data_IF_926257917638
#
_entry.id   IF_926257917638
#
_cell.length_a   1.000
_cell.length_b   1.000
_cell.length_c   1.000
_cell.angle_alpha   90.00
_cell.angle_beta   90.00
_cell.angle_gamma   90.00
#
_symmetry.space_group_name_H-M   'P 1'
#
loop_
_entity.id
_entity.type
_entity.pdbx_description
1 polymer ?
#
# COMPACT_ATOMS: atom_id res chain seq x y z
N UNK A 1 -2.93 -13.76 12.98
CA UNK A 1 -4.45 -14.61 13.13
C UNK A 1 -5.13 -14.43 14.47
N UNK A 2 -4.45 -15.54 15.06
CA UNK A 2 -4.45 -15.48 16.89
C UNK A 2 -5.47 -14.44 17.31
N UNK A 3 -4.49 -13.24 17.62
CA UNK A 3 -4.30 -12.07 18.07
C UNK A 3 -5.74 -11.38 17.78
N UNK A 4 -5.68 -11.86 16.25
CA UNK A 4 -7.46 -11.22 15.38
C UNK A 4 -8.55 -11.77 16.47
N UNK A 5 -8.51 -12.66 16.22
CA UNK A 5 -9.45 -13.21 17.13
C UNK A 5 -9.72 -13.03 18.16
N UNK A 6 -9.20 -12.75 19.26
CA UNK A 6 -9.11 -12.69 20.50
C UNK A 6 -9.19 -10.77 20.80
N UNK A 7 -9.00 -10.10 19.79
CA UNK A 7 -9.63 -8.54 19.79
C UNK A 7 -10.57 -8.24 18.90
N UNK A 8 -11.27 -9.68 18.16
CA UNK A 8 -12.49 -8.83 17.59
C UNK A 8 -13.83 -8.89 18.60
N UNK A 9 -14.52 -8.04 18.34
CA UNK A 9 -15.66 -8.14 18.99
C UNK A 9 -16.58 -8.68 18.93
N UNK A 10 -16.67 -9.58 20.52
CA UNK A 10 -17.78 -10.55 20.58
C UNK A 10 -19.31 -10.33 19.93
N UNK A 11 -19.82 -11.26 19.36
CA UNK A 11 -21.30 -10.79 18.77
C UNK A 11 -21.76 -12.96 19.25
N UNK A 12 -22.78 -12.49 19.75
CA UNK A 12 -23.58 -13.93 20.21
C UNK A 12 -24.36 -14.31 18.65
N UNK A 13 -24.05 -13.45 17.68
CA UNK A 13 -24.90 -13.95 16.72
C UNK A 13 -23.75 -14.57 16.04
N UNK A 14 -23.86 -16.04 15.91
CA UNK A 14 -22.17 -16.72 15.01
C UNK A 14 -22.47 -15.99 13.50
N UNK A 15 -22.70 -15.29 12.67
CA UNK A 15 -22.74 -14.60 11.38
C UNK A 15 -22.10 -13.57 11.60
N UNK A 16 -22.85 -12.48 12.67
CA UNK A 16 -22.11 -11.78 12.67
C UNK A 16 -20.73 -11.68 13.25
N UNK A 17 -20.46 -12.65 14.61
CA UNK A 17 -19.13 -13.09 14.67
C UNK A 17 -18.19 -13.21 13.71
N UNK A 18 -18.44 -13.56 13.23
CA UNK A 18 -17.57 -14.38 11.66
C UNK A 18 -17.38 -12.80 10.79
N UNK A 19 -18.19 -11.98 10.45
CA UNK A 19 -18.02 -10.93 9.63
C UNK A 19 -16.62 -9.76 10.90
N UNK A 20 -17.10 -9.79 12.04
CA UNK A 20 -16.53 -9.05 12.78
C UNK A 20 -14.87 -9.63 13.06
N UNK A 21 -15.03 -10.76 12.94
CA UNK A 21 -13.35 -11.46 13.19
C UNK A 21 -12.80 -10.98 11.42
N UNK A 22 -13.28 -11.17 10.52
CA UNK A 22 -13.06 -10.98 9.33
C UNK A 22 -12.07 -9.24 9.10
N UNK A 23 -13.05 -8.71 9.58
CA UNK A 23 -13.03 -7.48 9.67
C UNK A 23 -11.53 -7.14 10.16
N UNK A 24 -11.83 -7.49 11.76
CA UNK A 24 -10.41 -7.55 12.71
C UNK A 24 -9.25 -8.07 11.85
N UNK A 25 -9.47 -9.49 11.43
CA UNK A 25 -8.74 -9.77 10.91
C UNK A 25 -7.84 -8.80 9.48
N UNK A 26 -8.57 -8.13 8.51
CA UNK A 26 -8.36 -7.42 7.14
C UNK A 26 -7.61 -6.44 7.98
N UNK A 27 -8.08 -5.51 8.97
CA UNK A 27 -7.52 -4.61 9.03
C UNK A 27 -6.12 -4.79 9.95
N UNK A 28 -5.95 -6.10 10.75
CA UNK A 28 -4.60 -5.94 11.31
C UNK A 28 -3.76 -6.51 10.01
N UNK A 29 -3.72 -7.37 9.13
CA UNK A 29 -3.21 -7.73 8.19
C UNK A 29 -2.80 -6.50 7.21
N UNK A 30 -3.74 -5.80 7.05
CA UNK A 30 -3.36 -4.04 6.29
C UNK A 30 -2.79 -3.51 7.31
N UNK A 31 -2.64 -3.64 8.42
CA UNK A 31 -1.77 -2.72 9.46
C UNK A 31 -0.40 -3.12 9.47
N UNK A 32 -0.31 -4.00 9.57
CA UNK A 32 1.12 -5.18 9.79
C UNK A 32 1.91 -5.14 8.14
N UNK A 33 1.33 -5.14 7.28
CA UNK A 33 1.73 -5.06 6.01
C UNK A 33 2.03 -3.28 5.69
N UNK A 34 1.17 -2.51 5.85
CA UNK A 34 1.28 -1.11 5.79
C UNK A 34 2.43 -0.75 5.96
N UNK A 35 2.89 -1.06 7.64
CA UNK A 35 3.70 -0.56 8.09
C UNK A 35 5.38 -0.80 7.78
N UNK A 36 5.13 -1.86 6.75
CA UNK A 36 6.44 -2.46 6.03
C UNK A 36 7.16 -1.77 4.52
N UNK A 37 5.58 -1.29 3.63
CA UNK A 37 5.67 -0.89 2.89
C UNK A 37 5.97 0.96 2.43
N UNK A 38 6.96 1.46 1.85
CA UNK A 38 7.13 2.26 1.59
C UNK A 38 5.85 3.69 1.27
N UNK A 39 5.40 4.60 1.40
CA UNK A 39 4.28 5.46 1.17
C UNK A 39 3.75 5.54 -0.05
N UNK A 40 4.81 5.10 -1.07
CA UNK A 40 4.38 5.18 -2.59
C UNK A 40 3.50 4.29 -2.72
N UNK A 41 3.94 3.28 -2.54
CA UNK A 41 3.06 1.67 -2.61
C UNK A 41 2.04 1.44 -1.46
N UNK A 42 2.06 1.88 -0.62
CA UNK A 42 0.42 1.95 0.45
C UNK A 42 -0.91 1.94 -0.34
N UNK A 43 -1.10 3.06 -1.44
CA UNK A 43 -2.23 3.28 -2.04
C UNK A 43 -2.56 2.31 -3.10
N UNK A 44 -1.64 1.52 -3.73
CA UNK A 44 -1.33 -0.11 -4.90
C UNK A 44 -1.74 -0.89 -3.93
N UNK A 45 -1.08 -1.02 -2.77
CA UNK A 45 -1.54 -2.51 -1.90
C UNK A 45 -3.18 -2.34 -1.71
N UNK A 46 -3.92 -0.89 -0.69
CA UNK A 46 -4.81 -1.00 -0.39
C UNK A 46 -5.85 -0.91 -1.57
N UNK A 47 -5.85 -0.63 -2.53
CA UNK A 47 -6.67 -0.99 -4.13
C UNK A 47 -6.20 -2.57 -4.35
N UNK A 48 -5.08 -3.21 -4.52
CA UNK A 48 -5.18 -4.75 -4.81
C UNK A 48 -6.39 -5.62 -3.56
N UNK A 49 -6.00 -4.98 -2.63
CA UNK A 49 -6.76 -6.16 -1.23
C UNK A 49 -8.13 -5.62 -1.97
N UNK A 50 -8.75 -4.55 -1.57
CA UNK A 50 -9.89 -3.65 -2.00
C UNK A 50 -10.01 -4.93 -3.41
N UNK A 51 -9.74 -4.56 -4.61
CA UNK A 51 -10.14 -5.86 -5.20
C UNK A 51 -10.36 -7.62 -5.19
N UNK A 52 -9.45 -7.89 -4.68
CA UNK A 52 -9.47 -9.30 -3.93
C UNK A 52 -10.45 -9.39 -2.95
N UNK A 53 -10.89 -8.49 -2.17
CA UNK A 53 -11.88 -8.74 -1.10
C UNK A 53 -13.31 -9.02 -2.21
N UNK A 54 -13.48 -8.43 -2.95
CA UNK A 54 -14.33 -7.90 -4.28
C UNK A 54 -14.92 -9.24 -5.04
N UNK A 55 -13.32 -9.12 -5.30
CA UNK A 55 -13.74 -10.73 -6.04
C UNK A 55 -13.67 -11.94 -5.67
N UNK A 56 -13.13 -12.05 -4.29
CA UNK A 56 -14.01 -13.35 -3.95
C UNK A 56 -15.44 -13.35 -3.41
N UNK A 57 -16.13 -12.21 -3.18
CA UNK A 57 -17.87 -11.90 -3.37
C UNK A 57 -18.26 -11.52 -4.11
N UNK A 58 -17.74 -12.00 -5.56
CA UNK A 58 -18.10 -11.99 -7.16
C UNK A 58 -18.76 -10.46 -7.25
N UNK A 59 -18.47 -9.55 -6.80
CA UNK A 59 -18.29 -7.95 -7.41
C UNK A 59 -17.99 -8.00 -8.76
N UNK A 60 -16.73 -8.11 -8.46
CA UNK A 60 -15.69 -7.91 -9.65
C UNK A 60 -14.99 -9.10 -10.22
N UNK A 61 -15.00 -9.34 -11.62
CA UNK A 61 -14.87 -9.80 -12.67
C UNK A 61 -13.38 -9.78 -13.15
N UNK A 62 -12.84 -10.67 -13.79
CA UNK A 62 -11.38 -10.83 -14.60
C UNK A 62 -11.34 -9.32 -15.73
N UNK A 63 -12.82 -9.19 -15.96
CA UNK A 63 -12.98 -8.58 -17.43
C UNK A 63 -12.72 -6.75 -16.64
N UNK A 64 -12.76 -6.61 -15.57
CA UNK A 64 -12.41 -5.53 -14.56
C UNK A 64 -11.19 -5.09 -14.68
N UNK A 65 -10.26 -5.97 -14.23
CA UNK A 65 -9.38 -5.89 -13.77
C UNK A 65 -8.01 -5.58 -14.77
N UNK A 66 -8.69 -6.39 -16.46
CA UNK A 66 -8.09 -6.38 -17.39
C UNK A 66 -8.53 -5.21 -18.09
N UNK A 67 -9.47 -4.31 -17.68
CA UNK A 67 -9.89 -2.88 -17.83
C UNK A 67 -9.03 -1.93 -17.76
N UNK A 68 -8.96 -2.13 -16.21
CA UNK A 68 -8.20 -1.56 -15.41
C UNK A 68 -6.49 -1.47 -15.77
N UNK A 69 -6.02 -2.64 -15.57
CA UNK A 69 -4.66 -2.71 -16.06
C UNK A 69 -3.93 -2.48 -17.80
N UNK A 70 -4.38 -2.94 -18.23
CA UNK A 70 -4.45 -2.68 -19.82
C UNK A 70 -4.90 -1.79 -20.74
N UNK A 71 -5.94 -0.75 -19.82
CA UNK A 71 -6.43 0.52 -20.52
C UNK A 71 -6.70 0.41 -21.93
N UNK A 72 -6.94 -0.56 -22.49
CA UNK A 72 -7.39 -0.45 -24.14
C UNK A 72 -5.80 -0.51 -25.00
N UNK A 73 -4.70 -1.10 -24.85
CA UNK A 73 -3.59 -0.90 -24.92
C UNK A 73 -3.35 -2.13 -25.98
N UNK A 74 -4.42 -3.00 -26.29
CA UNK A 74 -4.56 -4.14 -26.81
C UNK A 74 -5.39 -3.59 -28.30
N UNK A 75 -6.44 -2.20 -28.34
CA UNK A 75 -6.88 -2.06 -29.54
C UNK A 75 -5.90 -1.37 -30.48
N UNK A 76 -6.68 -1.24 -31.51
CA UNK A 76 -6.05 -0.37 -32.63
C UNK A 76 -6.40 0.71 -32.89
N UNK A 77 -6.29 2.17 -32.97
CA UNK A 77 -7.40 3.22 -33.18
C UNK A 77 -7.86 3.03 -34.76
N UNK A 78 -7.24 2.25 -35.42
CA UNK A 78 -7.71 2.68 -37.06
C UNK A 78 -8.82 0.95 -37.32
N UNK A 79 -8.67 0.03 -36.04
CA UNK A 79 -9.52 -1.08 -36.00
C UNK A 79 -11.12 -0.85 -35.50
N UNK A 80 -11.36 0.26 -34.46
CA UNK A 80 -12.08 0.78 -33.75
C UNK A 80 -12.70 2.07 -34.05
N UNK A 81 -14.03 2.41 -33.27
CA UNK A 81 -14.89 3.10 -34.40
C UNK A 81 -14.62 4.20 -33.98
N UNK A 82 -14.49 5.41 -35.00
CA UNK A 82 -14.14 6.43 -35.25
C UNK A 82 -13.96 7.30 -33.92
N UNK A 83 -13.47 8.21 -34.01
CA UNK A 83 -13.27 9.43 -32.81
C UNK A 83 -14.39 10.14 -33.08
N UNK A 84 -15.22 10.88 -32.07
CA UNK A 84 -16.22 11.90 -32.20
C UNK A 84 -15.74 13.12 -32.53
N UNK A 85 -14.55 12.98 -32.15
CA UNK A 85 -14.09 14.57 -31.78
C UNK A 85 -12.22 14.44 -31.47
N UNK A 86 -11.94 15.60 -32.04
CA UNK A 86 -10.50 16.08 -32.02
C UNK A 86 -9.64 16.45 -30.75
N UNK A 87 -10.27 16.65 -29.97
CA UNK A 87 -10.03 17.04 -28.47
C UNK A 87 -9.41 15.78 -27.59
N UNK A 88 -10.65 14.27 -27.99
CA UNK A 88 -10.20 13.08 -27.02
C UNK A 88 -8.71 13.02 -27.96
N UNK A 89 -8.04 12.41 -27.03
CA UNK A 89 -6.24 11.79 -27.18
C UNK A 89 -6.40 10.08 -27.52
N UNK A 90 -6.21 9.90 -28.62
CA UNK A 90 -5.95 8.46 -29.08
C UNK A 90 -6.80 7.25 -27.85
N UNK A 91 -5.34 7.84 -27.06
CA UNK A 91 -5.01 6.13 -26.06
C UNK A 91 -6.48 6.91 -25.05
N UNK A 92 -7.18 7.93 -24.89
CA UNK A 92 -8.27 8.39 -23.95
C UNK A 92 -9.82 7.43 -24.67
N UNK A 93 -9.75 7.65 -26.25
CA UNK A 93 -10.49 6.78 -26.93
C UNK A 93 -10.49 5.31 -27.08
N UNK A 94 -9.33 4.79 -27.05
CA UNK A 94 -9.21 3.18 -26.73
C UNK A 94 -9.62 2.39 -25.22
N UNK A 95 -9.35 3.78 -24.76
CA UNK A 95 -9.84 3.44 -23.29
C UNK A 95 -11.60 3.31 -23.33
N UNK A 96 -11.86 4.27 -23.49
CA UNK A 96 -13.06 4.02 -23.99
C UNK A 96 -13.89 3.11 -24.72
N UNK A 97 -13.68 3.10 -25.40
CA UNK A 97 -13.83 1.71 -26.78
C UNK A 97 -13.93 0.72 -25.90
N UNK A 98 -12.21 -0.27 -25.34
CA UNK A 98 -12.33 -1.29 -24.61
C UNK A 98 -13.70 -1.55 -23.73
N UNK A 99 -13.36 -0.49 -22.43
CA UNK A 99 -14.95 -0.24 -21.57
C UNK A 99 -16.19 -0.38 -22.11
N UNK A 100 -16.71 0.42 -23.68
CA UNK A 100 -18.00 -0.40 -24.27
C UNK A 100 -17.92 -1.68 -24.57
N UNK A 101 -16.53 -2.06 -24.93
CA UNK A 101 -16.85 -3.46 -25.47
C UNK A 101 -17.25 -4.69 -23.99
N UNK A 102 -16.07 -4.54 -23.32
CA UNK A 102 -16.41 -5.41 -22.21
C UNK A 102 -17.35 -5.22 -21.20
N UNK A 103 -17.62 -3.69 -21.11
CA UNK A 103 -19.13 -3.30 -19.67
C UNK A 103 -19.68 -3.30 -20.18
N UNK A 104 -20.94 -3.77 -19.78
CA UNK A 104 -22.48 -3.03 -19.49
C UNK A 104 -22.91 -2.09 -19.26
N UNK A 105 -21.87 -1.53 -18.05
CA UNK A 105 -22.56 -0.14 -17.80
C UNK A 105 -22.00 0.77 -18.45
N UNK A 106 -21.20 0.62 -19.48
CA UNK A 106 -20.47 1.71 -20.09
C UNK A 106 -20.97 1.20 -21.89
N UNK A 107 -21.81 0.83 -22.08
CA UNK A 107 -22.37 0.25 -23.59
C UNK A 107 -22.81 1.72 -24.18
N UNK A 108 -23.07 3.06 -23.55
CA UNK A 108 -23.85 4.17 -24.26
C UNK A 108 -22.71 5.05 -24.08
N UNK A 109 -21.50 4.88 -23.86
CA UNK A 109 -20.38 5.33 -23.56
C UNK A 109 -20.11 6.35 -24.81
N UNK A 110 -19.43 5.49 -26.09
CA UNK A 110 -18.91 6.44 -27.10
C UNK A 110 -20.38 6.96 -27.54
N UNK A 111 -21.72 6.81 -27.82
CA UNK A 111 -22.47 7.42 -28.48
C UNK A 111 -22.77 8.46 -27.23
N UNK A 112 -23.01 8.90 -25.75
CA UNK A 112 -22.75 9.58 -25.29
C UNK A 112 -21.73 11.27 -25.42
N UNK A 113 -20.57 10.26 -25.38
CA UNK A 113 -19.47 11.10 -26.10
C UNK A 113 -19.65 11.70 -26.86
N UNK A 114 -20.51 11.33 -28.24
CA UNK A 114 -20.63 11.64 -29.94
C UNK A 114 -21.62 12.97 -29.27
N UNK A 115 -22.92 13.02 -28.64
CA UNK A 115 -23.86 13.01 -28.49
C UNK A 115 -23.47 14.78 -27.33
N UNK A 116 -22.97 14.70 -26.92
CA UNK A 116 -22.76 15.47 -25.49
C UNK A 116 -21.25 16.25 -25.26
N UNK A 117 -20.23 16.37 -26.16
CA UNK A 117 -19.40 16.38 -27.15
C UNK A 117 -18.70 17.54 -26.03
N UNK A 118 -19.66 18.79 -25.99
CA UNK A 118 -19.30 20.07 -25.05
C UNK A 118 -19.11 19.95 -23.52
N UNK A 119 -19.78 18.99 -22.99
CA UNK A 119 -20.13 18.34 -21.33
C UNK A 119 -18.72 17.71 -20.97
N UNK A 120 -18.75 16.84 -21.75
CA UNK A 120 -17.62 15.66 -22.25
C UNK A 120 -16.51 16.21 -22.13
N UNK A 121 -16.22 17.11 -22.65
CA UNK A 121 -15.10 18.02 -23.03
C UNK A 121 -14.56 18.90 -21.76
N UNK A 122 -15.75 19.53 -21.39
CA UNK A 122 -15.65 20.13 -19.61
C UNK A 122 -15.21 19.28 -18.58
N UNK A 123 -15.91 18.22 -18.95
CA UNK A 123 -15.37 17.59 -17.80
C UNK A 123 -13.83 16.52 -18.11
N UNK A 124 -13.86 16.45 -19.30
CA UNK A 124 -12.14 15.81 -19.88
C UNK A 124 -10.96 17.09 -19.26
N UNK A 125 -11.37 18.40 -19.52
CA UNK A 125 -10.53 19.46 -19.17
C UNK A 125 -10.58 20.37 -17.90
N UNK A 126 -11.46 19.47 -16.87
CA UNK A 126 -11.17 19.56 -15.56
C UNK A 126 -10.07 19.08 -14.84
N UNK A 127 -9.45 20.23 -13.73
CA UNK A 127 -8.71 19.64 -12.65
C UNK A 127 -9.29 18.61 -11.77
N UNK A 128 -10.29 18.26 -11.52
CA UNK A 128 -11.24 17.15 -10.71
C UNK A 128 -12.22 17.04 -11.29
N UNK A 129 -11.86 16.23 -12.58
CA UNK A 129 -13.20 14.97 -13.01
C UNK A 129 -13.90 14.14 -12.72
N UNK A 130 -13.19 14.14 -11.28
CA UNK A 130 -13.82 12.97 -10.09
C UNK A 130 -14.85 13.13 -9.37
N UNK A 131 -15.21 14.37 -9.12
CA UNK A 131 -15.94 15.47 -8.85
C UNK A 131 -17.40 15.80 -8.80
N UNK A 132 -17.21 15.95 -10.50
CA UNK A 132 -17.78 16.56 -11.20
C UNK A 132 -18.95 15.02 -11.89
N UNK A 133 -20.15 15.75 -11.99
CA UNK A 133 -21.08 13.99 -12.57
C UNK A 133 -21.01 14.03 -13.95
N UNK A 134 -20.62 12.70 -13.83
CA UNK A 134 -20.57 12.08 -14.98
C UNK A 134 -21.59 12.43 -16.48
N UNK A 135 -21.05 13.35 -17.53
CA UNK A 135 -21.84 13.58 -18.16
C UNK A 135 -22.56 12.19 -18.81
N UNK A 136 -24.03 12.46 -18.76
CA UNK A 136 -24.96 11.04 -19.36
C UNK A 136 -24.43 9.79 -19.47
N UNK A 137 -23.80 9.11 -18.79
CA UNK A 137 -23.97 8.06 -18.64
C UNK A 137 -24.79 7.42 -17.41
N UNK A 138 -26.09 6.65 -17.71
CA UNK A 138 -27.39 6.11 -17.28
C UNK A 138 -28.10 6.91 -16.21
N UNK A 139 -28.42 7.74 -16.32
CA UNK A 139 -30.08 8.32 -16.07
C UNK A 139 -30.72 7.67 -15.04
N UNK A 140 -30.56 6.35 -15.26
CA UNK A 140 -31.22 4.91 -14.71
C UNK A 140 -30.10 4.53 -12.96
N UNK A 141 -29.15 4.74 -12.95
CA UNK A 141 -28.40 3.83 -12.09
C UNK A 141 -27.16 4.81 -11.78
N UNK A 142 -27.16 5.05 -10.69
CA UNK A 142 -26.03 6.10 -10.20
C UNK A 142 -24.52 5.21 -10.05
N UNK A 143 -23.39 6.43 -10.63
CA UNK A 143 -22.00 6.00 -11.34
C UNK A 143 -21.62 4.94 -10.05
N UNK A 144 -21.09 3.95 -9.91
CA UNK A 144 -20.30 3.22 -9.28
C UNK A 144 -19.33 3.40 -8.70
N UNK A 145 -18.28 3.32 -7.73
CA UNK A 145 -17.46 3.67 -7.15
C UNK A 145 -15.91 2.94 -8.43
N UNK A 146 -16.34 1.67 -8.67
CA UNK A 146 -15.75 0.88 -9.18
C UNK A 146 -15.58 1.32 -11.09
N UNK A 147 -17.57 1.83 -11.23
CA UNK A 147 -17.05 2.69 -12.66
C UNK A 147 -16.35 3.97 -12.90
N UNK A 148 -16.50 4.63 -11.44
CA UNK A 148 -15.46 5.74 -11.52
C UNK A 148 -14.43 5.78 -11.76
N UNK A 149 -13.81 4.45 -11.24
CA UNK A 149 -12.00 4.55 -11.54
C UNK A 149 -11.84 3.89 -12.91
N UNK A 150 -12.50 3.07 -13.36
CA UNK A 150 -12.56 2.77 -14.77
C UNK A 150 -12.66 3.60 -15.57
N UNK A 151 -13.63 4.60 -14.88
CA UNK A 151 -13.77 5.90 -16.44
C UNK A 151 -12.55 6.83 -16.03
N UNK A 152 -12.28 6.76 -14.91
CA UNK A 152 -10.98 7.83 -14.85
C UNK A 152 -9.59 6.94 -15.84
N UNK A 153 -9.61 5.56 -15.44
CA UNK A 153 -8.44 4.91 -15.72
C UNK A 153 -8.03 4.90 -17.43
N UNK A 154 -9.27 5.34 -18.53
CA UNK A 154 -9.94 5.35 -19.53
C UNK A 154 -9.46 6.79 -19.98
N UNK A 155 -10.08 7.86 -19.29
CA UNK A 155 -9.89 9.24 -19.40
C UNK A 155 -8.92 10.10 -19.28
N UNK A 156 -8.32 10.07 -17.83
CA UNK A 156 -7.64 10.89 -17.26
C UNK A 156 -6.73 9.22 -16.02
N UNK A 157 -5.82 9.04 -17.15
CA UNK A 157 -5.00 8.30 -16.05
C UNK A 157 -4.17 8.99 -14.73
N UNK A 158 -4.33 10.25 -15.12
CA UNK A 158 -3.52 11.08 -14.03
C UNK A 158 -4.01 11.22 -12.44
N UNK A 159 -5.07 11.38 -13.28
CA UNK A 159 -6.89 10.95 -11.77
C UNK A 159 -7.00 9.39 -10.95
N UNK A 160 -6.21 8.85 -11.82
CA UNK A 160 -6.85 7.30 -11.42
C UNK A 160 -6.62 7.18 -9.52
N UNK A 161 -5.21 7.70 -9.09
CA UNK A 161 -4.64 7.30 -7.88
C UNK A 161 -6.02 8.10 -6.87
N UNK A 162 -6.59 8.68 -7.04
CA UNK A 162 -7.80 9.69 -6.25
C UNK A 162 -9.24 9.10 -6.89
N UNK A 163 -9.34 8.46 -7.84
CA UNK A 163 -10.37 7.48 -7.65
C UNK A 163 -10.24 6.29 -6.98
N UNK A 164 -8.88 5.80 -7.26
CA UNK A 164 -8.65 4.51 -6.40
C UNK A 164 -9.06 4.83 -4.69
N UNK A 165 -8.14 5.77 -4.20
CA UNK A 165 -8.79 6.05 -3.11
C UNK A 165 -10.14 6.15 -2.61
N UNK A 166 -10.71 7.13 -3.15
CA UNK A 166 -12.58 7.10 -3.02
C UNK A 166 -12.71 5.26 -3.44
N UNK A 167 -12.92 4.67 -3.98
CA UNK A 167 -13.14 3.13 -4.23
C UNK A 167 -12.21 2.15 -2.57
N UNK A 168 -11.17 2.80 -2.52
CA UNK A 168 -11.16 1.66 -1.59
C UNK A 168 -11.59 2.41 -0.15
N UNK A 169 -11.88 3.46 0.11
CA UNK A 169 -12.96 3.69 1.15
C UNK A 169 -14.38 3.18 0.89
N UNK A 170 -14.80 3.44 -0.08
CA UNK A 170 -16.05 2.62 -0.29
C UNK A 170 -16.39 0.96 0.01
N UNK A 171 -15.17 0.31 -0.24
CA UNK A 171 -14.68 -1.06 0.12
C UNK A 171 -14.78 -1.29 1.61
N UNK A 172 -13.46 -0.92 2.42
CA UNK A 172 -12.74 -1.06 3.11
C UNK A 172 -13.27 -0.05 4.53
N UNK A 173 -13.92 1.03 3.65
CA UNK A 173 -14.40 1.70 5.49
C UNK A 173 -12.90 3.20 5.69
N UNK A 174 -13.16 3.98 6.44
CA UNK A 174 -12.44 4.89 6.21
C UNK A 174 -11.15 4.83 7.56
N UNK A 175 -11.51 3.57 7.99
CA UNK A 175 -10.28 3.12 8.68
C UNK A 175 -9.04 2.30 8.20
N UNK A 176 -9.06 2.31 6.93
CA UNK A 176 -8.29 1.81 6.18
C UNK A 176 -7.19 2.93 5.91
N UNK A 177 -7.41 3.83 6.67
CA UNK A 177 -6.33 4.99 5.73
C UNK A 177 -4.87 5.02 6.20
N UNK A 178 -4.21 4.93 4.96
CA UNK A 178 -3.16 5.08 4.76
C UNK A 178 -1.88 5.63 5.10
N UNK A 179 -2.57 6.51 6.27
CA UNK A 179 -2.03 7.37 7.27
C UNK A 179 -1.47 6.45 8.58
N UNK A 180 -1.35 5.92 8.74
CA UNK A 180 -0.94 4.77 9.75
C UNK A 180 1.02 5.62 10.56
N UNK A 181 0.59 6.88 11.29
CA UNK A 181 2.26 7.15 11.64
C UNK A 181 2.87 6.15 12.09
N UNK A 182 3.92 6.38 12.03
CA UNK A 182 5.69 5.89 12.56
C UNK A 182 4.85 5.88 14.32
N UNK A 183 4.78 4.75 14.76
CA UNK A 183 4.57 4.94 16.61
C UNK A 183 5.92 3.59 17.09
N UNK A 184 6.94 4.44 17.54
CA UNK A 184 7.79 3.36 17.96
C UNK A 184 7.59 3.03 19.37
N UNK A 185 6.86 3.12 20.12
CA UNK A 185 5.88 2.42 21.37
C UNK A 185 5.42 1.38 20.94
N UNK A 186 4.57 1.09 19.63
CA UNK A 186 4.25 -0.27 18.97
C UNK A 186 4.91 -1.07 18.55
N UNK A 187 6.12 -0.68 17.71
CA UNK A 187 7.06 -1.44 17.03
C UNK A 187 7.86 -1.79 17.93
N UNK A 188 8.42 -1.07 19.31
CA UNK A 188 9.03 -1.34 20.52
C UNK A 188 8.20 -2.84 20.92
N UNK A 189 6.94 -2.85 21.31
CA UNK A 189 6.08 -3.56 21.90
C UNK A 189 6.33 -5.01 21.31
N UNK A 190 6.02 -5.04 19.99
CA UNK A 190 5.89 -6.15 19.24
C UNK A 190 7.76 -6.78 18.57
N UNK A 191 8.47 -6.41 19.45
CA UNK A 191 9.63 -6.71 19.27
C UNK A 191 9.80 -7.61 20.41
N UNK A 192 11.20 -8.38 20.11
CA UNK A 192 11.56 -9.74 20.73
C UNK A 192 13.36 -9.26 20.90
N UNK A 193 14.07 -9.82 22.01
CA UNK A 193 15.79 -10.13 21.53
C UNK A 193 16.37 -10.87 20.37
N UNK A 194 15.02 -11.76 19.92
CA UNK A 194 15.05 -12.40 17.93
C UNK A 194 14.57 -11.78 17.61
N UNK A 195 13.92 -10.61 17.78
CA UNK A 195 12.91 -10.31 16.46
C UNK A 195 13.63 -8.71 16.50
N UNK A 196 14.58 -8.66 15.33
CA UNK A 196 14.66 -6.89 15.12
C UNK A 196 14.08 -5.83 14.41
N UNK A 197 14.62 -4.89 14.79
CA UNK A 197 13.05 -3.54 14.04
C UNK A 197 14.08 -2.91 12.87
N UNK A 198 13.52 -3.80 11.76
CA UNK A 198 14.21 -2.91 10.68
C UNK A 198 13.67 -1.70 9.89
N UNK A 199 14.42 -0.92 9.98
CA UNK A 199 13.32 0.57 9.28
C UNK A 199 13.80 0.96 8.48
N UNK A 200 12.94 0.73 7.27
CA UNK A 200 13.32 1.03 6.03
C UNK A 200 13.36 2.93 5.73
N UNK A 201 14.28 3.50 5.42
CA UNK A 201 14.21 4.82 5.17
C UNK A 201 14.50 5.41 4.28
N UNK A 202 13.93 6.80 3.57
CA UNK A 202 14.09 7.01 2.61
C UNK A 202 15.11 8.49 2.41
N UNK A 203 16.34 8.35 1.36
CA UNK A 203 17.60 9.24 1.81
C UNK A 203 17.38 10.52 2.42
N UNK A 204 18.19 10.49 3.18
CA UNK A 204 17.83 11.48 3.96
C UNK A 204 17.11 11.64 5.26
N UNK A 205 16.37 10.87 4.94
CA UNK A 205 15.67 10.73 6.84
C UNK A 205 16.23 10.11 7.53
N UNK A 206 16.54 10.57 9.04
CA UNK A 206 16.78 10.29 10.04
C UNK A 206 16.11 9.20 11.17
N UNK A 207 16.24 8.44 11.77
CA UNK A 207 15.39 7.74 12.67
C UNK A 207 16.32 7.67 13.84
N UNK A 208 17.30 7.68 13.62
CA UNK A 208 18.36 7.56 15.25
C UNK A 208 18.12 8.37 16.26
N UNK A 209 17.13 9.57 16.24
CA UNK A 209 16.35 10.07 16.94
C UNK A 209 15.33 10.08 17.82
N UNK A 210 14.99 9.21 16.77
CA UNK A 210 13.51 8.65 17.95
C UNK A 210 13.97 7.28 18.56
N UNK A 211 15.02 6.92 18.05
CA UNK A 211 15.79 5.47 18.83
C UNK A 211 15.78 5.87 20.31
N UNK A 212 17.02 7.07 20.20
CA UNK A 212 17.68 7.43 20.99
C UNK A 212 16.16 8.50 22.63
N UNK A 213 15.75 8.76 21.68
CA UNK A 213 14.30 9.30 22.79
C UNK A 213 13.53 8.13 23.42
N UNK A 214 13.29 7.44 22.57
CA UNK A 214 12.62 5.90 22.87
C UNK A 214 13.46 5.52 24.45
N UNK A 215 14.92 5.25 23.85
CA UNK A 215 15.51 4.46 25.12
C UNK A 215 16.07 5.13 26.16
N UNK A 216 15.55 6.47 26.20
CA UNK A 216 16.07 7.51 26.95
C UNK A 216 14.78 7.45 28.06
N UNK A 217 13.39 7.68 27.11
CA UNK A 217 12.20 6.99 28.34
C UNK A 217 12.17 5.95 28.83
N UNK A 218 12.70 5.05 28.04
CA UNK A 218 13.08 3.61 28.67
C UNK A 218 14.10 3.71 29.87
N UNK A 219 14.94 4.24 29.89
CA UNK A 219 16.25 4.60 30.48
C UNK A 219 16.99 2.94 29.98
N UNK A 220 17.37 2.90 28.42
CA UNK A 220 17.51 2.25 28.04
C UNK A 220 19.25 2.23 27.51
N UNK A 221 20.44 1.58 27.26
CA UNK A 221 21.55 1.97 26.68
C UNK A 221 21.40 1.79 25.26
N UNK A 222 22.19 2.32 24.39
CA UNK A 222 22.30 2.54 22.74
C UNK A 222 23.48 2.37 22.17
N UNK A 223 23.96 1.39 21.92
CA UNK A 223 25.40 1.19 21.33
C UNK A 223 24.86 1.81 19.57
N UNK A 224 25.50 2.48 19.34
CA UNK A 224 25.30 2.66 17.84
C UNK A 224 26.15 2.66 16.73
N UNK A 225 26.18 2.33 15.32
CA UNK A 225 27.18 2.05 14.62
C UNK A 225 26.63 2.92 13.47
N UNK A 226 27.23 3.39 12.51
CA UNK A 226 26.95 3.35 11.32
C UNK A 226 27.74 2.84 10.38
N UNK A 227 27.42 2.35 9.66
CA UNK A 227 27.50 0.96 8.90
C UNK A 227 28.33 1.29 7.54
N UNK A 228 29.11 1.25 7.21
CA UNK A 228 30.42 1.58 5.62
C UNK A 228 31.43 0.24 6.10
N UNK A 229 32.42 0.61 4.79
CA UNK A 229 33.88 -0.11 5.26
C UNK A 229 34.38 0.34 6.56
N UNK A 230 34.85 -1.17 6.75
CA UNK A 230 35.72 -1.59 8.30
C UNK A 230 34.76 -1.54 9.73
N UNK A 231 33.61 -1.17 9.69
CA UNK A 231 32.26 -1.11 10.82
C UNK A 231 32.12 -1.87 10.85
N UNK A 232 31.81 -3.34 10.30
CA UNK A 232 31.66 -4.60 10.83
C UNK A 232 32.22 -5.52 11.91
N UNK A 233 33.38 -4.99 12.38
CA UNK A 233 34.06 -5.46 13.68
C UNK A 233 33.54 -4.44 14.76
N UNK A 234 33.38 -3.52 14.60
CA UNK A 234 32.91 -2.44 15.18
C UNK A 234 31.22 -3.38 15.65
N UNK A 235 30.35 -3.21 14.82
CA UNK A 235 29.26 -3.65 14.73
C UNK A 235 29.08 -4.87 15.47
N UNK A 236 29.91 -6.17 15.32
CA UNK A 236 29.68 -6.98 15.82
C UNK A 236 30.04 -7.34 17.52
N UNK A 237 31.77 -6.35 18.10
CA UNK A 237 31.60 -6.41 19.41
C UNK A 237 30.23 -5.58 19.94
N UNK A 238 29.55 -4.63 19.37
CA UNK A 238 28.58 -4.17 19.94
C UNK A 238 27.06 -5.00 19.97
N UNK A 239 27.16 -5.94 18.99
CA UNK A 239 26.01 -7.00 19.24
C UNK A 239 26.41 -7.90 20.58
N UNK A 240 27.77 -8.45 20.05
CA UNK A 240 28.04 -9.21 21.01
C UNK A 240 27.94 -8.74 23.15
N UNK A 241 28.55 -7.26 22.62
CA UNK A 241 27.97 -6.99 24.12
C UNK A 241 26.66 -6.44 24.53
N UNK A 242 25.64 -6.32 23.80
CA UNK A 242 24.20 -5.87 23.66
C UNK A 242 23.31 -7.34 24.20
N UNK A 243 24.04 -8.46 23.35
CA UNK A 243 23.51 -9.57 23.64
C UNK A 243 23.46 -10.22 25.29
N UNK A 244 24.97 -9.58 25.26
CA UNK A 244 25.61 -10.67 26.87
C UNK A 244 24.57 -9.20 27.87
N UNK A 245 24.32 -8.16 27.62
CA UNK A 245 24.03 -7.36 28.61
C UNK A 245 22.45 -6.76 28.82
N UNK A 246 22.12 -7.24 27.79
CA UNK A 246 21.00 -6.35 27.52
C UNK A 246 20.39 -4.78 26.84
N UNK A 247 21.71 -4.75 26.18
CA UNK A 247 21.60 -3.43 25.88
C UNK A 247 21.02 -3.02 24.40
N UNK A 248 20.71 -1.84 23.84
CA UNK A 248 20.16 -1.21 22.77
C UNK A 248 21.21 -1.31 21.85
N UNK A 249 20.90 -2.28 20.23
CA UNK A 249 22.22 -2.09 19.23
C UNK A 249 21.54 -1.03 18.52
N UNK A 250 21.88 0.00 17.94
CA UNK A 250 21.54 0.76 16.72
C UNK A 250 22.41 0.54 15.09
N UNK A 251 22.07 -0.09 14.68
CA UNK A 251 23.04 -0.68 13.04
C UNK A 251 22.00 1.03 12.30
N UNK A 252 22.97 2.32 11.73
CA UNK A 252 22.64 2.91 10.70
C UNK A 252 23.03 2.84 9.59
N UNK A 253 22.47 3.07 8.37
CA UNK A 253 22.75 3.20 7.12
C UNK A 253 23.13 1.72 6.65
N UNK A 254 22.51 0.49 7.13
CA UNK A 254 23.19 -1.32 6.78
C UNK A 254 23.27 -1.64 5.33
N UNK A 255 22.38 -0.76 4.57
CA UNK A 255 22.91 -0.75 2.91
C UNK A 255 23.91 -0.54 2.48
N UNK A 256 24.87 -0.08 3.48
CA UNK A 256 25.85 0.12 2.94
C UNK A 256 26.86 -0.72 3.21
N UNK A 257 26.59 -2.26 3.88
CA UNK A 257 27.30 -3.31 4.49
C UNK A 257 26.19 -4.65 4.28
N UNK A 258 25.67 -4.88 3.38
CA UNK A 258 24.68 -5.93 2.90
C UNK A 258 25.25 -7.36 3.04
N UNK A 259 26.69 -7.72 2.71
CA UNK A 259 27.30 -8.76 3.72
C UNK A 259 27.40 -8.87 4.80
N UNK A 260 27.84 -7.92 5.90
CA UNK A 260 26.93 -8.00 6.96
C UNK A 260 26.30 -8.36 7.35
N UNK A 261 24.79 -7.85 7.01
CA UNK A 261 23.69 -7.99 7.43
C UNK A 261 23.22 -9.39 6.94
N UNK A 262 23.71 -9.89 6.05
CA UNK A 262 23.51 -11.49 5.59
C UNK A 262 24.15 -12.51 7.34
N UNK A 263 25.32 -12.30 7.43
CA UNK A 263 26.04 -12.78 8.21
C UNK A 263 25.34 -12.83 9.48
N UNK A 264 25.02 -11.34 9.66
CA UNK A 264 24.09 -11.10 11.37
C UNK A 264 22.82 -12.05 11.27
N UNK A 265 22.32 -12.30 10.37
CA UNK A 265 21.06 -12.84 10.50
C UNK A 265 21.43 -14.61 10.84
N UNK A 266 22.58 -15.43 9.55
CA UNK A 266 22.96 -16.13 10.39
C UNK A 266 23.38 -16.60 11.74
N UNK A 267 24.11 -15.53 12.22
CA UNK A 267 25.05 -15.63 14.03
C UNK A 267 23.87 -15.66 14.87
N UNK A 268 22.46 -14.66 14.10
CA UNK A 268 21.45 -14.50 15.52
C UNK A 268 20.26 -15.40 15.43
N UNK A 269 20.44 -16.47 14.46
CA UNK A 269 19.70 -17.59 14.71
C UNK A 269 20.45 -18.78 15.33
N UNK A 270 22.00 -18.71 15.27
CA UNK A 270 22.53 -19.81 15.78
C UNK A 270 22.81 -19.23 17.24
N UNK A 271 22.47 -18.03 17.65
CA UNK A 271 22.33 -18.05 18.95
C UNK A 271 21.31 -18.66 20.37
N UNK A 272 22.13 -19.40 21.31
CA UNK A 272 21.20 -20.13 22.22
C UNK A 272 20.90 -19.47 23.17
N UNK A 273 20.99 -18.01 24.14
CA UNK A 273 20.93 -17.52 24.84
C UNK A 273 21.03 -16.10 24.53
N UNK A 274 20.39 -14.99 24.83
CA UNK A 274 20.04 -13.53 24.54
C UNK A 274 19.38 -13.14 25.08
N UNK A 275 20.10 -11.96 26.21
CA UNK A 275 19.45 -11.21 27.34
C UNK A 275 18.10 -10.69 27.12
N UNK A 276 17.00 -10.52 27.59
CA UNK A 276 15.84 -10.47 27.36
C UNK A 276 15.16 -9.22 26.71
N UNK A 277 16.08 -8.57 27.34
CA UNK A 277 15.83 -6.81 27.08
C UNK A 277 16.88 -6.42 26.41
N UNK A 278 17.92 -6.70 25.45
CA UNK A 278 18.34 -6.84 24.38
C UNK A 278 17.25 -6.47 23.42
N UNK A 279 18.21 -5.44 22.60
CA UNK A 279 16.98 -4.89 21.00
C UNK A 279 17.94 -4.57 20.18
N UNK A 280 17.86 -4.95 18.90
CA UNK A 280 18.48 -4.51 17.97
C UNK A 280 17.66 -3.70 17.00
N UNK A 281 18.24 -2.84 16.47
CA UNK A 281 17.13 -1.81 15.51
C UNK A 281 18.44 -1.34 14.47
N UNK A 282 17.83 -1.37 13.33
CA UNK A 282 18.33 -1.39 11.89
C UNK A 282 18.17 -0.17 10.95
N UNK A 283 18.53 0.81 10.48
CA UNK A 283 17.72 1.60 9.65
C UNK A 283 18.76 1.17 8.38
N UNK A 284 18.07 1.33 7.43
CA UNK A 284 18.72 1.46 6.07
C UNK A 284 17.63 1.45 4.91
N UNK A 285 17.98 1.67 3.92
CA UNK A 285 17.53 2.13 2.45
C UNK A 285 17.03 0.77 1.82
N UNK A 286 15.87 0.80 0.51
CA UNK A 286 15.72 -0.02 -0.13
C UNK A 286 16.88 -0.44 -0.77
N UNK A 287 17.16 -1.56 -1.14
CA UNK A 287 18.56 -2.04 -1.98
C UNK A 287 18.32 -3.25 -2.57
N UNK A 288 18.55 -3.53 -4.18
CA UNK A 288 18.10 -5.00 -4.61
C UNK A 288 18.75 -6.05 -3.96
N UNK A 289 19.44 -6.13 -3.34
CA UNK A 289 20.44 -7.06 -3.02
C UNK A 289 20.12 -7.32 -1.38
N UNK A 290 19.41 -6.67 -0.71
CA UNK A 290 18.43 -6.56 0.62
C UNK A 290 17.31 -7.12 0.54
#
# INVERSE_FOLDING_TARGET
>A
FTQAIDRAPFDAVSSKRIANIIDALTLQAFQATARGLLERHKPVFALLLSMRIQQAQGMIQEEHLSCLLAGGAGLAIETVRRKPYNWVPDGAWLGCVNLFLRMAMFKDLPDSIQRYGDQWRFWFESDCPETLPTPEITTSSKMTPLGTLLLLRAMRPDRVMIAARTYVHSVLGDRFDLSVPLNMDSAFAESTERTPLVCIITPGAELADAVYALAKRLKKEVLSVSMGEGQSIVARKCIDTGISIGNWVLLQNAHMSIPFLEQLQVSMIKLEAIEPLFRLWITTQPHEAF
#
